data_IF_931313874237
#
_entry.id   IF_931313874237
#
_cell.length_a   1.000
_cell.length_b   1.000
_cell.length_c   1.000
_cell.angle_alpha   90.00
_cell.angle_beta   90.00
_cell.angle_gamma   90.00
#
_symmetry.space_group_name_H-M   'P 1'
#
loop_
_entity.id
_entity.type
_entity.pdbx_description
1 polymer ?
#
# COMPACT_ATOMS: atom_id res chain seq x y z
N UNK A 1 12.37 36.32 38.60
CA UNK A 1 10.97 35.52 38.36
C UNK A 1 11.02 35.92 36.87
N UNK A 2 10.94 35.21 35.93
CA UNK A 2 11.20 35.26 34.05
C UNK A 2 11.11 33.77 34.02
N UNK A 3 9.77 32.84 33.81
CA UNK A 3 9.24 31.89 33.10
C UNK A 3 9.45 31.91 31.50
N UNK A 4 10.36 31.23 31.42
CA UNK A 4 10.23 30.35 29.61
C UNK A 4 9.58 29.53 29.88
N UNK A 5 8.51 29.16 29.19
CA UNK A 5 7.90 27.92 29.01
C UNK A 5 7.94 28.14 27.28
N UNK A 6 8.86 26.89 26.76
CA UNK A 6 9.19 26.10 25.29
C UNK A 6 8.00 25.49 25.82
N UNK A 7 7.25 25.28 24.79
CA UNK A 7 6.14 24.40 24.18
C UNK A 7 6.58 24.05 23.06
N UNK A 8 7.46 23.02 22.95
CA UNK A 8 7.97 21.88 21.39
C UNK A 8 6.45 21.55 20.98
N UNK A 9 5.70 21.70 19.71
CA UNK A 9 4.71 21.22 19.26
C UNK A 9 5.71 20.50 18.78
N UNK A 10 5.65 19.01 19.62
CA UNK A 10 6.04 17.74 18.50
C UNK A 10 5.16 17.39 17.76
N UNK A 11 5.24 17.42 16.36
CA UNK A 11 4.67 16.69 15.53
C UNK A 11 4.16 15.67 15.98
N UNK A 12 2.19 15.35 15.63
CA UNK A 12 1.44 14.13 16.18
C UNK A 12 2.12 12.91 15.55
N UNK A 13 1.66 11.71 15.37
CA UNK A 13 2.38 10.34 15.23
C UNK A 13 1.96 10.45 13.76
N UNK A 14 0.73 11.07 13.98
CA UNK A 14 -0.40 11.11 12.46
C UNK A 14 0.46 11.63 11.32
N UNK A 15 1.09 13.01 11.90
CA UNK A 15 1.94 13.80 10.82
C UNK A 15 2.75 13.39 10.53
N UNK A 16 3.54 12.75 11.21
CA UNK A 16 5.14 11.38 10.63
C UNK A 16 4.84 10.59 10.01
N UNK A 17 3.53 9.77 10.29
CA UNK A 17 3.30 8.76 9.09
C UNK A 17 2.72 9.76 7.49
N UNK A 18 2.03 10.56 7.37
CA UNK A 18 1.47 10.89 7.06
C UNK A 18 2.59 11.67 5.82
N UNK A 19 3.69 12.38 6.23
CA UNK A 19 4.34 13.06 6.02
C UNK A 19 5.37 11.67 5.33
N UNK A 20 5.22 10.65 6.37
CA UNK A 20 6.50 9.54 5.66
C UNK A 20 5.71 8.66 4.82
N UNK A 21 4.39 8.74 4.40
CA UNK A 21 3.68 8.33 3.34
C UNK A 21 3.54 8.95 2.22
N UNK A 22 3.58 10.11 2.22
CA UNK A 22 3.86 10.95 1.15
C UNK A 22 5.37 10.59 0.54
N UNK A 23 6.26 10.64 2.06
CA UNK A 23 7.49 10.84 1.07
C UNK A 23 8.17 9.54 0.83
N UNK A 24 7.74 8.30 0.98
CA UNK A 24 7.48 7.01 1.23
C UNK A 24 6.46 6.41 -0.06
N UNK A 25 5.55 6.63 0.11
CA UNK A 25 4.81 5.20 -0.74
C UNK A 25 3.33 5.49 -1.00
N UNK A 26 2.95 6.65 -1.18
CA UNK A 26 1.16 6.78 -2.15
C UNK A 26 1.47 7.77 -3.23
N UNK A 27 1.48 7.12 -4.46
CA UNK A 27 0.50 7.74 -5.79
C UNK A 27 -0.61 7.47 -5.20
N UNK A 28 -1.19 8.20 -5.74
CA UNK A 28 -3.06 8.58 -5.45
C UNK A 28 -3.60 7.41 -6.31
N UNK A 29 -3.05 5.98 -6.84
CA UNK A 29 -3.70 4.78 -7.42
C UNK A 29 -3.30 4.39 -5.88
N UNK A 30 -2.51 3.62 -4.95
CA UNK A 30 -2.15 3.41 -3.84
C UNK A 30 -3.32 3.70 -2.36
N UNK A 31 -3.16 5.21 -1.93
CA UNK A 31 -3.96 6.33 -1.58
C UNK A 31 -5.49 5.28 -1.82
N UNK A 32 -6.01 5.80 -2.92
CA UNK A 32 -7.03 4.97 -3.70
C UNK A 32 -7.43 3.69 -3.21
N UNK A 33 -6.22 2.99 -3.32
CA UNK A 33 -6.55 1.24 -2.24
C UNK A 33 -7.27 1.51 -1.01
N UNK A 34 -6.01 2.16 -0.68
CA UNK A 34 -6.52 2.38 1.22
C UNK A 34 -7.26 3.03 1.53
N UNK A 35 -8.37 4.13 0.32
CA UNK A 35 -9.23 4.35 1.02
C UNK A 35 -10.61 3.25 0.14
N UNK A 36 -10.55 2.78 -0.99
CA UNK A 36 -11.31 1.72 -1.09
C UNK A 36 -11.47 0.46 -0.18
N UNK A 37 -10.62 0.41 0.36
CA UNK A 37 -10.61 -0.82 1.51
C UNK A 37 -11.46 -0.06 2.85
N UNK A 38 -11.46 1.33 3.08
CA UNK A 38 -12.40 2.01 3.96
C UNK A 38 -13.98 2.29 3.76
N UNK A 39 -13.40 2.07 1.95
CA UNK A 39 -14.74 2.78 1.72
C UNK A 39 -16.08 1.33 1.21
N UNK A 40 -15.33 0.06 0.93
CA UNK A 40 -16.14 -1.08 0.93
C UNK A 40 -16.61 -1.27 1.72
N UNK A 41 -16.54 -1.45 3.10
CA UNK A 41 -17.31 -1.47 4.08
C UNK A 41 -18.69 -0.82 4.33
N UNK A 42 -19.23 -0.12 2.92
CA UNK A 42 -20.58 0.90 3.26
C UNK A 42 -21.31 0.53 1.96
N UNK A 43 -20.87 -0.45 1.28
CA UNK A 43 -21.74 -0.77 -0.13
C UNK A 43 -22.04 -2.13 -0.58
N UNK A 44 -22.83 -3.02 -0.12
CA UNK A 44 -23.58 -3.94 -0.79
C UNK A 44 -24.77 -3.61 -1.20
N UNK A 45 -24.60 -4.26 -2.86
CA UNK A 45 -25.89 -5.22 -3.01
C UNK A 45 -25.65 -5.45 -4.51
N UNK A 46 -25.68 -6.93 -4.79
CA UNK A 46 -25.44 -7.48 -6.73
C UNK A 46 -24.85 -7.30 -7.24
N UNK A 47 -23.63 -8.01 -7.14
CA UNK A 47 -23.95 -9.19 -8.53
C UNK A 47 -23.31 -10.56 -9.04
N UNK A 48 -24.16 -11.81 -9.19
CA UNK A 48 -23.88 -12.99 -9.08
C UNK A 48 -22.66 -13.07 -10.32
N UNK A 49 -21.71 -14.13 -10.17
CA UNK A 49 -20.98 -14.12 -11.15
C UNK A 49 -20.01 -15.54 -10.57
N UNK A 50 -20.10 -16.49 -11.65
CA UNK A 50 -20.03 -18.07 -11.73
C UNK A 50 -18.28 -18.70 -12.40
N UNK A 51 -17.34 -18.53 -11.42
CA UNK A 51 -16.25 -18.90 -11.93
C UNK A 51 -15.53 -19.64 -11.10
N UNK A 52 -14.54 -20.59 -10.98
CA UNK A 52 -13.54 -21.70 -11.03
C UNK A 52 -13.21 -21.86 -9.69
N UNK A 53 -13.44 -22.68 -8.66
CA UNK A 53 -12.83 -23.64 -7.77
C UNK A 53 -11.21 -23.87 -8.29
N UNK A 54 -10.47 -22.99 -7.84
CA UNK A 54 -9.45 -23.46 -7.66
C UNK A 54 -8.97 -23.86 -6.22
N UNK A 55 -9.23 -25.18 -5.88
CA UNK A 55 -8.98 -25.49 -4.27
C UNK A 55 -7.04 -25.61 -4.09
N UNK A 56 -7.37 -24.53 -2.94
CA UNK A 56 -6.48 -24.24 -2.53
C UNK A 56 -6.00 -25.72 -1.02
N UNK A 57 -5.53 -26.54 -1.30
CA UNK A 57 -5.10 -27.80 -0.86
C UNK A 57 -3.91 -27.85 0.30
N UNK A 58 -5.22 -27.84 1.71
CA UNK A 58 -4.36 -28.30 2.80
C UNK A 58 -4.05 -29.84 2.89
N UNK A 59 -3.24 -30.37 2.48
CA UNK A 59 -2.96 -31.28 2.70
C UNK A 59 -2.39 -31.98 4.53
N UNK A 60 -3.68 -32.52 4.68
CA UNK A 60 -3.51 -33.61 6.03
C UNK A 60 -4.55 -34.47 6.11
N UNK A 61 -3.71 -35.97 6.18
CA UNK A 61 -4.68 -37.35 6.04
C UNK A 61 -5.44 -37.98 7.05
N UNK A 62 -6.42 -38.11 6.85
CA UNK A 62 -7.17 -39.98 7.41
C UNK A 62 -7.09 -39.71 8.82
N UNK A 63 -8.43 -39.75 9.40
CA UNK A 63 -9.81 -41.41 8.80
C UNK A 63 -10.82 -41.08 9.74
N UNK A 64 -11.60 -41.87 9.17
CA UNK A 64 -13.28 -41.82 9.18
C UNK A 64 -13.56 -42.83 10.27
N UNK A 65 -15.03 -42.20 10.81
CA UNK A 65 -16.05 -42.98 10.55
C UNK A 65 -17.67 -42.54 11.27
N UNK A 66 -18.64 -42.51 9.82
CA UNK A 66 -20.12 -42.54 10.17
C UNK A 66 -20.53 -42.42 11.64
N UNK A 67 -21.97 -41.98 11.28
CA UNK A 67 -23.45 -42.34 11.06
C UNK A 67 -24.61 -41.19 11.57
N UNK A 68 -25.01 -40.88 10.90
CA UNK A 68 -26.52 -40.12 10.93
C UNK A 68 -27.79 -41.76 11.50
N UNK A 69 -29.03 -41.47 11.68
CA UNK A 69 -29.71 -39.60 11.52
C UNK A 69 -30.85 -39.74 11.86
N UNK A 70 -31.54 -38.28 11.66
CA UNK A 70 -32.90 -38.21 11.73
C UNK A 70 -33.49 -37.45 12.32
N UNK A 71 -34.34 -36.45 12.05
CA UNK A 71 -35.82 -35.74 12.17
C UNK A 71 -36.41 -34.75 12.90
N UNK A 72 -36.85 -34.11 12.51
CA UNK A 72 -38.12 -33.40 12.21
C UNK A 72 -38.37 -32.15 12.97
N UNK A 73 -38.59 -31.00 12.43
CA UNK A 73 -39.87 -30.17 11.97
C UNK A 73 -40.12 -29.29 13.33
N UNK A 74 -40.88 -27.83 12.42
CA UNK A 74 -41.96 -27.14 13.10
C UNK A 74 -42.07 -26.22 13.02
N UNK A 75 -41.81 -24.41 12.62
CA UNK A 75 -43.11 -23.94 12.95
C UNK A 75 -42.87 -22.67 14.39
N UNK A 76 -42.68 -21.15 13.41
CA UNK A 76 -43.77 -20.15 13.31
C UNK A 76 -43.82 -19.00 14.61
N UNK A 77 -43.95 -18.24 14.13
CA UNK A 77 -44.61 -16.90 14.37
C UNK A 77 -44.44 -15.22 15.13
N UNK A 78 -44.01 -14.50 14.58
CA UNK A 78 -44.46 -12.99 14.79
C UNK A 78 -44.82 -12.21 16.37
N UNK A 79 -44.31 -10.89 15.96
CA UNK A 79 -44.60 -9.65 16.23
C UNK A 79 -43.29 -9.18 17.11
N UNK A 80 -43.24 -7.82 17.09
CA UNK A 80 -43.18 -6.50 17.10
C UNK A 80 -42.42 -5.51 16.96
N UNK A 81 -43.40 -4.40 16.98
CA UNK A 81 -42.60 -2.84 16.37
C UNK A 81 -41.89 -2.29 17.46
N UNK A 82 -40.81 -1.11 16.62
CA UNK A 82 -40.61 -0.22 17.03
C UNK A 82 -39.76 0.68 16.49
N UNK A 83 -40.34 1.91 16.00
CA UNK A 83 -39.40 2.98 15.28
C UNK A 83 -38.92 3.94 16.12
N UNK A 84 -37.97 4.07 15.67
CA UNK A 84 -37.24 5.43 16.54
C UNK A 84 -36.37 6.03 14.91
N UNK A 85 -36.44 7.13 14.82
CA UNK A 85 -35.88 7.71 13.48
C UNK A 85 -34.65 8.87 14.29
N UNK A 86 -33.57 8.97 14.36
CA UNK A 86 -32.77 10.19 14.83
C UNK A 86 -31.96 10.88 13.19
N UNK A 87 -32.79 11.65 13.13
CA UNK A 87 -31.73 12.75 11.71
C UNK A 87 -30.90 13.39 12.33
N UNK A 88 -29.84 12.82 12.02
CA UNK A 88 -28.86 14.15 12.22
C UNK A 88 -27.97 14.43 11.13
N UNK A 89 -28.74 15.64 10.73
CA UNK A 89 -28.04 16.37 9.39
C UNK A 89 -26.60 16.97 9.86
N UNK A 90 -25.47 16.32 9.64
CA UNK A 90 -23.90 16.70 9.53
C UNK A 90 -23.76 17.29 8.70
N UNK A 91 -23.77 18.76 8.03
CA UNK A 91 -23.12 18.92 6.84
C UNK A 91 -22.03 19.36 7.56
N UNK A 92 -21.11 18.62 6.80
CA UNK A 92 -19.25 18.71 5.86
C UNK A 92 -19.12 19.40 5.21
N UNK A 93 -18.76 20.48 5.67
CA UNK A 93 -18.32 21.90 4.60
C UNK A 93 -16.70 21.08 3.87
N UNK A 94 -16.73 21.01 2.78
CA UNK A 94 -15.51 20.71 2.22
C UNK A 94 -14.77 21.98 2.04
N UNK A 95 -13.74 21.50 3.03
CA UNK A 95 -12.42 23.01 2.41
C UNK A 95 -11.55 22.68 0.96
N UNK A 96 -12.37 23.00 -0.03
CA UNK A 96 -11.80 22.92 -1.51
C UNK A 96 -10.09 24.04 -1.38
N UNK A 97 -9.34 23.18 -0.93
CA UNK A 97 -8.07 24.02 -1.15
C UNK A 97 -7.82 24.05 -3.03
N UNK A 98 -7.95 25.51 -3.50
CA UNK A 98 -7.43 25.67 -4.77
C UNK A 98 -5.74 25.07 -4.96
N UNK A 99 -5.78 23.93 -5.30
CA UNK A 99 -4.72 23.30 -6.21
C UNK A 99 -3.92 24.99 -6.98
N UNK A 100 -2.90 25.56 -6.22
CA UNK A 100 -2.26 26.78 -7.10
C UNK A 100 -1.46 25.91 -7.87
N UNK A 101 -1.58 26.02 -9.22
CA UNK A 101 -0.66 25.41 -10.14
C UNK A 101 1.00 26.40 -10.29
N UNK A 102 2.25 25.56 -9.87
CA UNK A 102 3.40 26.06 -10.12
C UNK A 102 3.93 26.12 -11.54
N UNK A 103 4.23 27.19 -11.59
CA UNK A 103 4.60 27.64 -12.69
C UNK A 103 5.58 28.20 -12.96
N UNK A 104 6.81 27.45 -13.18
CA UNK A 104 8.27 26.78 -13.91
C UNK A 104 8.53 27.33 -14.98
N UNK A 105 9.34 28.77 -14.66
CA UNK A 105 10.21 29.25 -16.17
C UNK A 105 11.04 28.50 -16.23
N UNK A 106 10.76 27.20 -17.92
CA UNK A 106 11.70 26.05 -18.08
C UNK A 106 12.58 26.76 -18.81
N UNK A 107 12.10 27.71 -19.41
CA UNK A 107 13.66 28.52 -20.49
C UNK A 107 14.36 28.62 -20.05
N UNK A 108 14.29 29.40 -18.92
CA UNK A 108 15.10 30.38 -18.02
C UNK A 108 16.08 28.96 -16.94
N UNK A 109 15.75 27.66 -16.73
CA UNK A 109 16.53 26.83 -15.94
C UNK A 109 17.19 26.04 -16.73
N UNK A 110 16.87 26.05 -18.13
CA UNK A 110 17.37 25.10 -19.12
C UNK A 110 18.51 26.26 -19.66
N UNK A 111 18.47 27.35 -19.54
CA UNK A 111 19.70 28.67 -19.78
C UNK A 111 20.31 28.04 -18.85
N UNK A 112 19.93 28.19 -17.61
CA UNK A 112 20.78 28.23 -16.12
C UNK A 112 21.52 26.82 -15.97
N UNK A 113 20.98 25.31 -16.99
CA UNK A 113 21.81 24.27 -16.72
C UNK A 113 22.82 24.28 -17.76
N UNK A 114 22.63 25.09 -19.59
CA UNK A 114 23.53 24.99 -19.97
C UNK A 114 24.42 26.08 -20.17
N UNK A 115 24.58 26.64 -18.92
CA UNK A 115 25.51 27.97 -18.51
C UNK A 115 26.26 27.60 -17.03
N UNK A 116 26.19 26.12 -16.72
CA UNK A 116 26.29 25.36 -15.52
C UNK A 116 26.13 26.16 -14.07
N UNK A 117 25.16 27.13 -14.24
CA UNK A 117 24.64 28.19 -12.61
C UNK A 117 23.73 27.40 -12.26
N UNK A 118 22.77 25.99 -12.82
CA UNK A 118 22.00 25.06 -11.64
C UNK A 118 22.86 23.66 -12.27
N UNK A 119 23.22 22.79 -10.81
CA UNK A 119 23.39 21.35 -11.10
C UNK A 119 22.09 20.72 -11.44
N UNK A 120 22.16 19.56 -12.43
CA UNK A 120 20.83 18.78 -13.15
C UNK A 120 19.91 18.43 -11.34
N UNK A 121 20.75 17.80 -10.78
CA UNK A 121 20.26 17.41 -9.34
C UNK A 121 19.30 18.37 -8.68
N UNK A 122 19.68 19.61 -8.75
CA UNK A 122 18.97 20.88 -8.45
C UNK A 122 17.73 21.33 -9.43
N UNK A 123 17.73 20.91 -10.46
CA UNK A 123 16.86 20.84 -11.73
C UNK A 123 16.01 19.58 -11.13
N UNK A 124 15.98 18.79 -10.73
CA UNK A 124 15.15 17.73 -10.46
C UNK A 124 14.60 17.87 -9.40
N UNK A 125 14.91 18.87 -8.11
CA UNK A 125 13.86 19.32 -7.02
C UNK A 125 12.87 19.83 -7.31
N UNK A 126 12.98 20.89 -8.60
CA UNK A 126 11.73 21.46 -9.40
C UNK A 126 10.98 20.47 -9.72
N UNK A 127 11.59 19.08 -10.82
CA UNK A 127 10.44 18.47 -11.62
C UNK A 127 9.46 17.20 -10.72
N UNK A 128 10.17 17.48 -8.92
CA UNK A 128 9.72 16.85 -7.95
C UNK A 128 8.48 17.37 -7.45
N UNK A 129 8.74 18.40 -7.27
CA UNK A 129 7.91 19.70 -7.04
C UNK A 129 6.57 20.03 -7.88
N UNK A 130 6.87 19.67 -9.48
CA UNK A 130 5.59 19.68 -10.47
C UNK A 130 5.21 18.50 -10.20
N UNK A 131 5.70 17.04 -9.84
CA UNK A 131 4.82 15.71 -9.45
C UNK A 131 4.03 16.18 -8.26
N UNK A 132 4.68 16.59 -7.37
CA UNK A 132 3.53 16.43 -6.20
C UNK A 132 2.34 17.99 -5.90
N UNK A 133 2.83 18.56 -7.30
CA UNK A 133 1.30 19.42 -7.60
C UNK A 133 0.66 18.39 -8.60
N UNK A 134 0.57 17.55 -9.50
CA UNK A 134 -0.38 16.85 -9.95
C UNK A 134 0.23 17.10 -11.37
N UNK A 135 1.15 17.99 -11.63
CA UNK A 135 1.40 18.62 -13.06
C UNK A 135 2.69 17.65 -13.55
N UNK A 136 1.94 15.98 -14.17
CA UNK A 136 2.55 15.47 -14.48
C UNK A 136 3.32 15.24 -15.90
N UNK A 137 2.74 15.67 -16.62
CA UNK A 137 3.55 15.79 -17.92
C UNK A 137 4.39 16.94 -18.53
N UNK A 138 4.12 18.14 -17.59
CA UNK A 138 5.06 18.84 -17.41
C UNK A 138 6.48 18.57 -16.51
N UNK A 139 6.23 18.33 -15.29
CA UNK A 139 7.20 17.07 -15.18
C UNK A 139 8.12 16.08 -15.56
N UNK A 140 7.51 15.42 -16.76
CA UNK A 140 8.25 14.75 -17.38
C UNK A 140 8.60 15.06 -18.51
N UNK A 141 8.39 16.12 -19.25
CA UNK A 141 8.95 17.11 -20.37
C UNK A 141 10.34 17.67 -19.75
N UNK A 142 9.99 18.34 -18.55
CA UNK A 142 11.20 18.22 -17.57
C UNK A 142 12.33 18.22 -17.53
N UNK A 143 12.08 16.64 -17.00
CA UNK A 143 12.79 15.61 -16.79
C UNK A 143 14.14 15.20 -17.87
N UNK A 144 12.77 14.62 -18.98
CA UNK A 144 13.83 14.46 -20.19
C UNK A 144 14.74 15.75 -20.27
N UNK A 145 14.21 16.78 -20.53
CA UNK A 145 15.45 17.58 -21.05
C UNK A 145 16.45 17.88 -20.20
N UNK A 146 16.22 17.75 -18.91
CA UNK A 146 17.28 17.57 -17.49
C UNK A 146 18.11 16.43 -17.88
N UNK A 147 17.94 15.58 -18.44
CA UNK A 147 18.16 14.08 -19.02
C UNK A 147 19.27 14.48 -19.84
N UNK A 148 19.38 15.01 -20.37
CA UNK A 148 20.20 15.74 -21.90
C UNK A 148 21.70 16.21 -21.26
N UNK A 149 21.27 16.65 -20.04
CA UNK A 149 22.64 17.70 -19.54
C UNK A 149 23.17 16.66 -18.75
N UNK A 150 23.14 15.43 -18.66
CA UNK A 150 23.65 14.53 -17.62
C UNK A 150 24.63 13.30 -18.29
N UNK A 151 26.05 13.36 -18.35
CA UNK A 151 26.95 12.72 -18.94
C UNK A 151 26.35 10.92 -18.99
N UNK A 152 26.54 11.00 -20.33
CA UNK A 152 26.07 9.05 -21.04
C UNK A 152 27.44 8.31 -19.97
N UNK A 153 28.42 8.93 -20.16
CA UNK A 153 29.89 7.82 -19.36
C UNK A 153 29.58 7.78 -17.85
N UNK A 154 28.50 8.43 -17.26
CA UNK A 154 27.44 8.70 -15.87
C UNK A 154 26.28 7.88 -15.84
N UNK A 155 25.69 6.84 -17.08
CA UNK A 155 24.39 6.04 -16.75
C UNK A 155 24.33 5.64 -15.41
N UNK A 156 24.99 5.06 -14.79
CA UNK A 156 25.41 4.55 -13.43
C UNK A 156 25.11 5.68 -12.33
N UNK A 157 25.52 6.97 -12.67
CA UNK A 157 25.15 7.95 -11.40
C UNK A 157 24.08 7.81 -10.76
N UNK A 158 24.13 8.32 -9.89
CA UNK A 158 23.05 8.69 -8.51
C UNK A 158 21.79 9.66 -8.76
N UNK A 159 22.44 10.45 -10.18
CA UNK A 159 21.41 11.68 -10.52
C UNK A 159 20.47 11.14 -12.30
N UNK A 160 21.26 10.36 -12.50
CA UNK A 160 20.68 9.16 -14.00
C UNK A 160 19.23 8.53 -13.16
N UNK A 161 19.66 7.67 -11.94
CA UNK A 161 18.73 7.21 -11.32
C UNK A 161 17.02 7.72 -10.88
N UNK A 162 17.83 9.34 -10.22
CA UNK A 162 16.82 10.28 -9.43
C UNK A 162 15.86 10.22 -10.64
N UNK A 163 16.62 10.80 -11.74
CA UNK A 163 15.88 11.57 -12.96
C UNK A 163 15.02 10.02 -13.59
N UNK A 164 15.53 8.81 -13.61
CA UNK A 164 14.38 7.48 -14.23
C UNK A 164 13.56 7.61 -13.22
N UNK A 165 13.41 7.40 -11.44
CA UNK A 165 12.62 7.44 -10.68
C UNK A 165 11.68 8.47 -10.87
N UNK A 166 11.98 9.90 -10.95
CA UNK A 166 10.71 11.05 -11.14
C UNK A 166 9.75 10.67 -12.54
N UNK A 167 10.74 9.86 -13.37
CA UNK A 167 9.92 9.90 -14.53
C UNK A 167 8.78 9.01 -14.59
N UNK A 168 9.40 7.58 -13.73
CA UNK A 168 8.69 6.45 -13.31
C UNK A 168 7.57 6.82 -12.54
N UNK A 169 7.61 8.08 -11.50
CA UNK A 169 6.65 8.64 -10.46
C UNK A 169 5.93 9.08 -11.31
N UNK A 170 5.94 10.22 -12.42
CA UNK A 170 5.23 10.84 -12.92
C UNK A 170 4.48 10.03 -13.88
N UNK A 171 4.56 8.78 -14.65
CA UNK A 171 3.59 7.66 -14.96
C UNK A 171 2.84 7.26 -13.94
N UNK A 172 3.69 6.70 -13.12
CA UNK A 172 2.63 5.94 -11.75
C UNK A 172 2.06 6.92 -11.41
N UNK A 173 2.16 8.39 -11.10
CA UNK A 173 0.70 8.96 -10.74
C UNK A 173 -0.19 9.73 -11.16
N UNK A 174 0.50 9.54 -12.17
CA UNK A 174 -1.09 9.42 -13.95
C UNK A 174 -1.68 8.44 -14.29
N UNK A 175 -1.24 7.37 -12.98
CA UNK A 175 -1.67 5.37 -13.24
C UNK A 175 -1.76 5.23 -14.62
N UNK A 176 -0.48 5.94 -15.58
CA UNK A 176 0.37 4.71 -16.28
C UNK A 176 1.36 4.20 -16.31
N UNK A 177 0.87 2.91 -15.50
CA UNK A 177 1.51 1.59 -14.71
C UNK A 177 2.68 0.95 -15.77
N UNK A 178 1.82 1.01 -17.19
CA UNK A 178 3.06 -0.36 -17.97
C UNK A 178 4.13 1.11 -18.44
N UNK A 179 3.73 2.20 -18.82
CA UNK A 179 4.97 3.29 -18.82
C UNK A 179 5.55 3.59 -18.00
N UNK A 180 5.17 3.24 -16.30
CA UNK A 180 6.28 3.39 -15.64
C UNK A 180 7.16 2.56 -15.53
N UNK A 181 7.08 1.35 -15.97
CA UNK A 181 7.66 -0.16 -16.20
C UNK A 181 9.34 -0.08 -16.05
N UNK A 182 9.45 0.42 -17.28
CA UNK A 182 10.54 0.76 -18.14
C UNK A 182 11.67 1.37 -17.39
N UNK A 183 10.71 2.64 -16.62
CA UNK A 183 12.02 3.89 -16.13
C UNK A 183 12.08 3.78 -14.56
N UNK A 184 11.18 2.78 -13.84
CA UNK A 184 11.34 1.84 -12.47
C UNK A 184 12.43 1.02 -12.88
N UNK A 185 12.59 0.06 -13.87
CA UNK A 185 13.47 -1.17 -13.64
C UNK A 185 15.33 -0.42 -13.73
N UNK A 186 15.16 1.02 -14.91
CA UNK A 186 16.20 1.55 -15.25
C UNK A 186 16.82 1.89 -13.60
N UNK A 187 15.82 2.18 -13.14
CA UNK A 187 16.03 3.22 -11.33
C UNK A 187 16.59 2.17 -10.49
N UNK A 188 16.32 0.60 -10.35
CA UNK A 188 16.71 -0.33 -9.53
C UNK A 188 17.78 -0.86 -10.21
N UNK A 189 18.11 -1.15 -11.15
CA UNK A 189 18.76 -2.11 -11.52
C UNK A 189 20.33 -1.12 -11.29
N UNK A 190 20.44 -0.37 -11.18
CA UNK A 190 21.89 0.42 -10.88
C UNK A 190 21.92 0.91 -9.24
N UNK A 191 21.37 0.36 -8.77
CA UNK A 191 20.52 0.90 -6.62
C UNK A 191 20.97 -0.23 -5.84
N UNK A 192 21.16 0.32 -5.00
CA UNK A 192 21.67 -0.34 -3.75
C UNK A 192 19.84 0.59 -2.55
N UNK A 193 19.27 0.89 -3.43
CA UNK A 193 18.10 1.55 -2.53
C UNK A 193 17.08 0.77 -2.49
N UNK A 194 16.25 0.22 -1.32
CA UNK A 194 15.39 -0.22 -0.96
C UNK A 194 13.81 0.20 -1.77
N UNK A 195 13.70 1.72 -1.62
CA UNK A 195 13.15 2.30 -2.47
C UNK A 195 12.74 2.08 -3.78
N UNK A 196 14.11 2.10 -4.50
CA UNK A 196 14.15 1.62 -6.33
C UNK A 196 13.22 0.59 -6.63
N UNK A 197 13.72 -0.42 -5.65
CA UNK A 197 13.33 -1.97 -5.73
C UNK A 197 11.91 -2.19 -5.02
N UNK A 198 11.29 -1.26 -4.06
CA UNK A 198 10.19 -1.33 -4.03
C UNK A 198 9.14 -0.86 -5.05
N UNK A 199 9.22 0.23 -5.67
CA UNK A 199 9.00 0.76 -6.61
C UNK A 199 8.54 0.17 -7.72
N UNK A 200 9.75 -0.65 -8.39
CA UNK A 200 9.71 -1.94 -9.04
C UNK A 200 8.78 -2.83 -8.79
N UNK A 201 8.51 -2.84 -7.82
CA UNK A 201 8.06 -4.58 -7.30
C UNK A 201 6.78 -4.07 -6.89
N UNK A 202 5.93 -2.92 -6.47
CA UNK A 202 4.75 -2.36 -6.49
C UNK A 202 4.28 -2.14 -7.82
N UNK A 203 4.84 -1.16 -8.80
CA UNK A 203 4.07 -1.46 -10.09
C UNK A 203 4.18 -2.41 -11.09
N UNK A 204 5.30 -3.64 -11.09
CA UNK A 204 4.82 -5.05 -11.27
C UNK A 204 3.82 -5.45 -10.84
N UNK A 205 3.57 -5.86 -9.44
CA UNK A 205 2.34 -6.59 -8.82
C UNK A 205 1.18 -5.77 -9.34
N UNK A 206 0.68 -4.57 -9.47
CA UNK A 206 -0.49 -4.10 -9.99
C UNK A 206 -0.64 -3.83 -11.45
N UNK A 207 0.01 -4.33 -12.19
CA UNK A 207 -0.54 -4.41 -13.51
C UNK A 207 -1.40 -5.30 -14.09
N UNK A 208 -2.17 -5.32 -14.13
CA UNK A 208 -3.33 -6.40 -14.63
C UNK A 208 -3.23 -6.60 -15.91
N UNK A 209 -1.98 -7.82 -16.27
CA UNK A 209 -1.81 -8.65 -17.31
C UNK A 209 -1.40 -9.79 -17.03
N UNK A 210 -1.62 -10.86 -17.90
CA UNK A 210 -1.55 -12.26 -17.98
C UNK A 210 -0.56 -12.68 -18.31
N UNK A 211 0.74 -11.75 -18.39
CA UNK A 211 2.30 -11.64 -18.66
C UNK A 211 2.89 -12.31 -17.20
N UNK A 212 3.12 -13.77 -16.69
CA UNK A 212 3.50 -14.62 -15.49
C UNK A 212 5.46 -13.63 -15.57
N UNK A 213 5.86 -13.11 -16.34
CA UNK A 213 7.10 -12.27 -16.40
C UNK A 213 6.98 -11.04 -15.78
N UNK A 214 5.89 -10.34 -15.70
CA UNK A 214 5.64 -8.78 -14.29
C UNK A 214 5.45 -9.84 -12.69
N UNK A 215 4.79 -10.87 -12.73
CA UNK A 215 4.52 -11.09 -11.32
C UNK A 215 6.21 -11.63 -10.79
N UNK A 216 6.57 -12.04 -11.98
CA UNK A 216 8.33 -13.01 -11.42
C UNK A 216 9.20 -12.21 -11.38
N UNK A 217 9.17 -10.40 -12.06
CA UNK A 217 9.88 -9.24 -12.10
C UNK A 217 9.38 -8.45 -10.60
N UNK A 218 8.38 -8.84 -10.26
CA UNK A 218 7.96 -7.79 -9.12
C UNK A 218 8.22 -8.68 -7.82
N UNK A 219 7.98 -10.32 -7.46
CA UNK A 219 8.81 -11.08 -6.72
C UNK A 219 10.32 -10.90 -6.76
N UNK A 220 10.64 -10.98 -7.38
CA UNK A 220 12.20 -10.61 -7.83
C UNK A 220 12.75 -9.15 -7.25
N UNK A 221 12.40 -8.25 -7.99
CA UNK A 221 12.29 -6.98 -6.98
C UNK A 221 12.14 -7.08 -5.60
N UNK A 222 10.79 -7.59 -5.16
CA UNK A 222 10.64 -7.35 -3.64
C UNK A 222 11.78 -8.77 -2.84
N UNK A 223 12.59 -9.51 -3.38
CA UNK A 223 13.32 -10.53 -2.85
C UNK A 223 14.48 -9.50 -2.43
N UNK A 224 14.48 -8.41 -3.73
CA UNK A 224 16.03 -7.57 -3.32
C UNK A 224 15.76 -6.96 -2.19
N UNK A 225 14.64 -6.05 -1.77
CA UNK A 225 14.52 -5.28 -0.92
C UNK A 225 14.46 -6.47 0.75
N UNK A 226 14.22 -7.54 0.56
CA UNK A 226 14.90 -8.39 1.48
C UNK A 226 16.32 -8.68 1.87
N UNK A 227 16.85 -8.84 1.04
CA UNK A 227 18.15 -8.66 1.21
C UNK A 227 18.90 -7.48 1.46
N UNK A 228 18.71 -6.09 1.34
CA UNK A 228 18.82 -5.28 1.38
C UNK A 228 18.76 -4.59 3.21
N UNK A 229 17.11 -5.23 3.25
CA UNK A 229 16.75 -5.14 5.12
C UNK A 229 18.19 -6.76 5.72
N UNK A 230 18.17 -7.70 5.53
CA UNK A 230 18.97 -8.31 5.31
C UNK A 230 20.87 -7.49 6.16
N UNK A 231 21.16 -7.40 5.04
CA UNK A 231 22.53 -6.58 4.79
C UNK A 231 22.92 -5.33 5.92
N UNK A 232 21.36 -5.32 6.36
CA UNK A 232 21.24 -3.61 6.77
C UNK A 232 20.96 -4.14 8.30
N UNK A 233 20.88 -5.46 8.68
CA UNK A 233 20.28 -5.98 9.92
C UNK A 233 18.76 -5.31 10.31
N UNK A 234 18.24 -5.04 9.13
CA UNK A 234 16.71 -4.39 9.03
C UNK A 234 16.45 -2.87 9.81
N UNK A 235 17.26 -1.92 9.64
CA UNK A 235 17.56 -0.60 10.19
C UNK A 235 16.88 -0.18 9.09
N UNK A 236 16.86 -0.15 7.66
CA UNK A 236 16.49 0.55 6.44
C UNK A 236 14.82 0.74 6.72
N UNK A 237 14.96 2.06 6.62
CA UNK A 237 13.22 2.61 6.53
C UNK A 237 12.57 2.90 5.27
N UNK A 238 11.30 2.65 5.02
CA UNK A 238 10.37 2.27 5.99
C UNK A 238 10.83 0.60 6.31
N UNK A 239 10.74 0.17 7.20
CA UNK A 239 10.82 -1.32 7.95
C UNK A 239 10.32 -2.55 6.70
N UNK A 240 10.99 -3.21 6.80
CA UNK A 240 10.64 -4.52 5.94
C UNK A 240 9.11 -5.05 5.63
N UNK A 241 8.87 -4.78 6.85
CA UNK A 241 7.25 -5.09 7.33
C UNK A 241 6.00 -4.20 6.72
N UNK A 242 6.48 -2.87 7.30
CA UNK A 242 5.32 -2.21 6.46
C UNK A 242 5.57 -2.37 4.61
N UNK A 243 6.51 -2.31 4.64
CA UNK A 243 6.92 -2.72 2.64
C UNK A 243 5.79 -4.29 2.47
N UNK A 244 6.34 -5.32 3.18
CA UNK A 244 5.51 -6.34 2.75
C UNK A 244 3.91 -5.96 2.93
N UNK A 245 3.35 -4.99 3.61
CA UNK A 245 2.32 -4.77 3.76
C UNK A 245 1.73 -4.25 2.33
N UNK A 246 2.38 -3.37 1.78
CA UNK A 246 1.94 -2.59 0.55
C UNK A 246 2.32 -3.26 -0.43
N UNK A 247 2.85 -4.09 -0.56
CA UNK A 247 3.12 -5.28 -1.63
C UNK A 247 2.48 -6.62 -1.85
N UNK A 248 1.71 -6.54 -0.64
CA UNK A 248 0.47 -7.64 -0.55
C UNK A 248 -1.23 -6.69 -0.86
N UNK A 249 -0.61 -5.78 -0.81
CA UNK A 249 -2.03 -4.88 -1.65
C UNK A 249 -1.76 -4.51 -2.99
N UNK A 250 -0.63 -4.35 -3.39
CA UNK A 250 -0.05 -4.29 -4.92
C UNK A 250 -0.32 -5.23 -5.42
N UNK A 251 0.27 -6.52 -4.97
CA UNK A 251 -0.73 -7.56 -6.00
C UNK A 251 -2.00 -8.00 -6.00
N UNK A 252 -3.04 -7.58 -4.46
CA UNK A 252 -4.35 -7.73 -4.77
C UNK A 252 -4.81 -6.74 -5.52
N UNK A 253 -3.99 -5.64 -6.15
CA UNK A 253 -4.48 -5.13 -7.15
C UNK A 253 -4.44 -5.32 -8.29
N UNK A 254 -3.04 -6.31 -8.48
CA UNK A 254 -2.77 -6.57 -9.91
C UNK A 254 -3.79 -7.75 -10.03
N UNK A 255 -4.30 -8.00 -8.95
CA UNK A 255 -5.39 -9.69 -8.74
C UNK A 255 -4.54 -10.89 -8.52
N UNK A 256 -3.40 -10.87 -7.97
CA UNK A 256 -2.75 -12.28 -7.81
C UNK A 256 -3.12 -12.47 -5.92
N UNK A 257 -3.75 -13.04 -6.12
CA UNK A 257 -4.84 -13.40 -4.48
C UNK A 257 -3.61 -14.77 -4.18
N UNK A 258 -3.11 -15.59 -5.12
CA UNK A 258 -2.36 -16.79 -4.20
C UNK A 258 -0.87 -16.56 -3.99
N UNK A 259 -0.55 -14.94 -4.38
CA UNK A 259 0.73 -14.80 -3.98
C UNK A 259 0.45 -13.92 -2.61
N UNK A 260 -0.31 -13.04 -3.15
CA UNK A 260 -0.85 -11.76 -1.61
C UNK A 260 -1.16 -13.01 -0.16
N UNK A 261 -1.91 -14.21 -0.92
CA UNK A 261 -2.35 -15.12 0.66
C UNK A 261 -0.87 -15.39 1.10
N UNK A 262 0.14 -16.15 0.38
CA UNK A 262 1.43 -16.80 0.92
C UNK A 262 1.80 -15.26 1.47
N UNK A 263 2.13 -14.30 1.10
CA UNK A 263 2.72 -13.09 1.60
C UNK A 263 2.15 -12.72 2.90
N UNK A 264 0.80 -12.79 3.09
CA UNK A 264 -0.12 -12.22 3.92
C UNK A 264 0.26 -13.21 5.28
N UNK A 265 0.08 -14.68 5.04
CA UNK A 265 0.69 -15.68 5.74
C UNK A 265 2.39 -15.24 6.75
N UNK A 266 3.02 -14.74 6.03
CA UNK A 266 4.34 -14.15 6.24
C UNK A 266 4.36 -13.34 7.35
N UNK A 267 3.02 -12.28 7.16
CA UNK A 267 3.09 -11.06 8.44
C UNK A 267 2.37 -11.34 9.23
N UNK A 268 1.46 -12.78 9.22
CA UNK A 268 0.36 -13.34 10.14
C UNK A 268 1.91 -13.85 11.35
N UNK A 269 3.08 -14.59 10.86
CA UNK A 269 4.00 -15.07 11.08
C UNK A 269 4.35 -13.77 12.31
N UNK A 270 4.60 -12.67 11.82
CA UNK A 270 5.61 -11.42 12.30
C UNK A 270 4.19 -11.11 13.28
N UNK A 271 3.04 -10.89 13.39
CA UNK A 271 2.33 -10.59 14.49
C UNK A 271 1.67 -11.70 15.51
N UNK A 272 2.29 -13.29 15.04
CA UNK A 272 2.28 -14.13 16.13
C UNK A 272 3.36 -13.89 16.91
N UNK A 273 4.39 -13.77 16.46
CA UNK A 273 5.67 -13.27 16.99
C UNK A 273 5.82 -11.91 17.72
N UNK A 274 5.00 -11.10 17.42
CA UNK A 274 4.97 -9.74 18.48
C UNK A 274 4.16 -9.67 19.91
N UNK A 275 4.46 -9.63 20.60
CA UNK A 275 4.36 -9.61 22.12
C UNK A 275 2.87 -9.11 22.30
N UNK A 276 2.46 -8.01 21.50
CA UNK A 276 1.36 -6.92 21.70
C UNK A 276 0.77 -6.46 20.39
N UNK A 277 -0.50 -6.64 20.66
CA UNK A 277 -0.88 -6.14 19.23
C UNK A 277 -1.13 -4.20 19.50
N UNK A 278 -0.85 -3.10 20.08
CA UNK A 278 -1.23 -1.93 20.65
C UNK A 278 -0.36 -1.54 19.49
N UNK A 279 -0.94 0.18 19.19
CA UNK A 279 -0.12 0.56 18.16
C UNK A 279 1.12 1.10 18.48
N UNK A 280 1.72 1.80 19.69
CA UNK A 280 2.53 2.21 19.89
C UNK A 280 3.70 1.11 19.92
N UNK A 281 3.38 -0.06 20.28
CA UNK A 281 5.04 -1.17 20.05
C UNK A 281 4.98 -1.96 18.40
N UNK A 282 3.83 -2.64 18.20
CA UNK A 282 3.81 -2.54 16.89
C UNK A 282 4.77 -1.34 15.90
N UNK A 283 4.89 0.01 15.95
CA UNK A 283 5.26 1.30 15.30
C UNK A 283 6.61 1.15 15.81
N UNK A 284 6.97 0.93 17.05
CA UNK A 284 8.76 0.65 17.18
C UNK A 284 9.25 -0.62 16.96
N UNK A 285 8.55 -1.72 16.35
CA UNK A 285 9.18 -3.12 15.85
C UNK A 285 8.84 -3.02 14.42
N UNK A 286 8.04 -2.00 13.80
CA UNK A 286 8.37 -1.55 12.53
C UNK A 286 6.68 -2.56 12.17
N UNK A 287 5.67 -2.87 12.69
CA UNK A 287 4.69 -3.57 11.99
C UNK A 287 3.93 -2.43 11.52
N UNK A 288 2.71 -3.13 10.56
CA UNK A 288 1.47 -2.08 10.27
C UNK A 288 0.53 -2.16 11.58
N UNK A 289 -0.35 -1.66 11.58
CA UNK A 289 -1.32 -1.11 13.03
C UNK A 289 -2.18 -2.99 12.50
N UNK A 290 -2.62 -3.00 13.87
CA UNK A 290 -3.43 -4.49 14.02
C UNK A 290 -4.33 -4.55 13.00
N UNK A 291 -5.28 -3.55 13.51
CA UNK A 291 -6.78 -3.25 12.71
C UNK A 291 -6.25 -3.08 10.98
N UNK A 292 -5.26 -2.74 10.77
CA UNK A 292 -4.91 -2.05 9.29
C UNK A 292 -4.52 -3.75 8.53
N UNK A 293 -4.16 -4.66 9.11
CA UNK A 293 -3.45 -5.65 8.93
C UNK A 293 -5.03 -6.91 8.65
N UNK A 294 -5.75 -6.64 9.42
CA UNK A 294 -7.19 -7.23 9.98
C UNK A 294 -7.72 -7.48 8.40
N UNK A 295 -7.98 -5.73 8.64
CA UNK A 295 -8.60 -4.89 7.15
C UNK A 295 -7.92 -5.83 6.09
N UNK A 296 -6.54 -6.17 5.89
CA UNK A 296 -6.06 -6.55 5.02
C UNK A 296 -6.41 -8.10 4.16
N UNK A 297 -6.64 -8.66 5.36
CA UNK A 297 -6.78 -9.97 5.38
C UNK A 297 -8.16 -10.15 5.03
N UNK A 298 -9.39 -9.62 5.27
CA UNK A 298 -11.17 -9.43 5.00
C UNK A 298 -11.09 -8.75 3.62
N UNK A 299 -10.34 -8.15 3.39
CA UNK A 299 -10.41 -7.36 1.55
C UNK A 299 -9.36 -8.60 1.34
N UNK A 300 -8.73 -9.20 1.09
CA UNK A 300 -7.89 -10.65 0.49
C UNK A 300 -8.94 -11.28 -0.09
N UNK A 301 -9.64 -11.97 1.93
CA UNK A 301 -10.92 -13.01 1.48
C UNK A 301 -12.18 -12.81 0.50
N UNK A 302 -12.36 -11.33 0.60
CA UNK A 302 -13.41 -10.57 -0.40
C UNK A 302 -13.37 -11.28 -1.36
N UNK A 303 -11.97 -10.60 -1.52
CA UNK A 303 -12.01 -10.44 -3.06
C UNK A 303 -11.87 -11.91 -4.11
N UNK A 304 -11.88 -13.08 -3.15
CA UNK A 304 -11.87 -14.24 -3.49
C UNK A 304 -12.98 -14.89 -3.09
N UNK A 305 -14.17 -14.56 -2.79
CA UNK A 305 -15.26 -14.60 -2.02
C UNK A 305 -15.21 -15.88 -1.42
N UNK A 306 -14.70 -15.58 -0.15
CA UNK A 306 -14.05 -16.74 0.81
C UNK A 306 -14.30 -15.76 2.20
N UNK A 307 -14.60 -14.49 2.17
CA UNK A 307 -15.12 -13.97 3.63
C UNK A 307 -14.86 -15.00 5.15
N UNK A 308 -16.19 -15.49 4.80
CA UNK A 308 -16.32 -17.08 5.96
C UNK A 308 -15.22 -17.82 6.45
N UNK A 309 -13.89 -18.12 5.59
CA UNK A 309 -12.77 -18.53 5.77
C UNK A 309 -11.77 -17.15 6.35
N UNK A 310 -11.97 -16.17 6.08
CA UNK A 310 -11.24 -15.13 6.74
C UNK A 310 -11.68 -14.88 7.95
N UNK A 311 -12.89 -14.81 8.32
CA UNK A 311 -13.02 -14.85 9.80
C UNK A 311 -12.13 -16.20 10.43
N UNK A 312 -12.69 -17.33 10.08
CA UNK A 312 -11.65 -18.61 10.58
C UNK A 312 -10.70 -18.26 10.78
N UNK A 313 -9.58 -17.55 9.36
CA UNK A 313 -7.88 -17.74 9.86
C UNK A 313 -7.87 -16.80 11.00
N UNK A 314 -8.96 -14.92 11.19
CA UNK A 314 -8.15 -14.49 12.14
C UNK A 314 -8.64 -14.86 13.58
N UNK A 315 -9.65 -16.06 13.76
CA UNK A 315 -10.23 -16.50 14.74
C UNK A 315 -8.89 -17.41 15.23
N UNK A 316 -8.50 -18.07 14.55
CA UNK A 316 -7.11 -18.66 14.82
C UNK A 316 -5.41 -18.18 14.85
N UNK A 317 -5.44 -16.72 15.32
CA UNK A 317 -4.36 -15.91 15.52
C UNK A 317 -4.23 -16.20 16.80
N UNK A 318 -2.93 -16.20 17.42
CA UNK A 318 -2.34 -16.13 18.73
C UNK A 318 -2.00 -15.37 19.02
N UNK A 319 -2.73 -14.08 19.60
CA UNK A 319 -2.80 -12.76 19.97
C UNK A 319 -3.20 -12.42 21.16
N UNK A 320 -2.44 -11.24 21.70
CA UNK A 320 -3.05 -10.97 22.62
C UNK A 320 -4.28 -10.16 23.21
N UNK A 321 -4.60 -10.26 23.99
CA UNK A 321 -6.14 -10.14 24.06
C UNK A 321 -6.70 -8.79 24.16
N UNK A 322 -5.97 -7.86 23.65
CA UNK A 322 -6.56 -6.67 23.23
C UNK A 322 -6.48 -6.41 21.81
N UNK A 323 -5.59 -7.84 20.86
CA UNK A 323 -5.64 -8.11 19.29
C UNK A 323 -6.80 -8.85 19.22
N UNK A 324 -7.50 -10.23 20.37
CA UNK A 324 -8.78 -10.42 20.18
C UNK A 324 -10.41 -9.75 20.11
N UNK A 325 -9.61 -9.37 20.90
CA UNK A 325 -11.42 -7.88 21.09
C UNK A 325 -11.28 -6.85 19.32
N UNK A 326 -9.95 -6.36 19.34
CA UNK A 326 -9.95 -5.90 17.68
C UNK A 326 -10.64 -6.83 16.31
N UNK A 327 -9.93 -8.21 16.49
CA UNK A 327 -10.21 -9.25 16.18
C UNK A 327 -12.17 -9.47 15.90
N UNK A 328 -12.69 -9.42 16.90
CA UNK A 328 -13.56 -9.71 17.39
C UNK A 328 -14.52 -8.48 16.51
N UNK A 329 -14.30 -7.36 17.00
CA UNK A 329 -15.03 -5.91 16.55
C UNK A 329 -15.07 -5.29 15.34
N UNK A 330 -13.96 -6.19 14.44
CA UNK A 330 -14.12 -6.20 13.24
C UNK A 330 -14.79 -7.10 12.26
N UNK A 331 -14.72 -8.46 12.69
CA UNK A 331 -15.68 -9.45 12.21
C UNK A 331 -16.94 -8.84 12.20
N UNK A 332 -17.37 -8.50 13.46
CA UNK A 332 -19.15 -8.11 13.70
C UNK A 332 -19.35 -7.13 12.24
N UNK A 333 -18.36 -6.15 12.53
CA UNK A 333 -18.41 -4.90 11.52
C UNK A 333 -18.86 -5.16 9.85
N UNK A 334 -18.04 -6.09 9.55
CA UNK A 334 -17.77 -6.92 8.04
C UNK A 334 -18.72 -8.10 7.97
N UNK A 335 -19.53 -8.49 8.79
CA UNK A 335 -20.56 -9.79 8.67
C UNK A 335 -22.10 -8.39 8.70
N UNK A 336 -22.23 -7.37 9.44
CA UNK A 336 -23.49 -6.68 8.86
C UNK A 336 -23.12 -5.84 7.73
#
# INVERSE_FOLDING_TARGET
>A
MQNMSSSGNTPTAKRRLDSLMRHLFLSKPLQNSITMMSSMNNSNNNTDANLGSQRFSSSEHVRKADTTPKDQNNNNNVHGASQNSFNTDNNSSEIKTEEKLIKIDQKQIIQDLEGDKLKPDQALDLAHRLIDNSQFEEARQFIFNILAFIPSSLEENDVSRRAYRLVALSYYNNNELKEALPWFRKAALNSNSVQDWFNLANTSAQVQDDDSNLLRLAMYAFSQIENLHKESNFQLQPSFWIQLYYFIISLMNGKHHTEAFTLLNRLRLAYKRARFTDPSYLQEIGLPSFDSFIKLCLTLFRRVDRLNQGFDFLKQMDVDEAGKQTIERIISEAAD
#
